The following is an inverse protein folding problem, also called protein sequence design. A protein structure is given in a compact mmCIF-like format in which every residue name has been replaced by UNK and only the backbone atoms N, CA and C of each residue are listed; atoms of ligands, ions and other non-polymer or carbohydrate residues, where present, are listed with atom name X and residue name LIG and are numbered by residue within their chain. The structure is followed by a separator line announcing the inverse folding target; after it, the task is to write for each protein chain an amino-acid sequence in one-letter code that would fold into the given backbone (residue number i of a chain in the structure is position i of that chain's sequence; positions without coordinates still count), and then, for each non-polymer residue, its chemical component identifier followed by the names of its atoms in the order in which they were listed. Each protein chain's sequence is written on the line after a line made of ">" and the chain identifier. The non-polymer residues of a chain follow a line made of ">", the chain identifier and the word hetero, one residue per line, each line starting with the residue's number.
data_IF_546749180665
#
_entry.id   IF_546749180665
#
_cell.length_a   1.000
_cell.length_b   1.000
_cell.length_c   1.000
_cell.angle_alpha   90.00
_cell.angle_beta   90.00
_cell.angle_gamma   90.00
#
_symmetry.space_group_name_H-M   'P 1'
#
loop_
_entity.id
_entity.type
_entity.pdbx_description
1 polymer ?
#
# COMPACT_ATOMS: atom_id res chain seq x y z
N UNK A 1 8.59 -18.89 15.41
CA UNK A 1 8.13 -19.18 13.76
C UNK A 1 6.17 -18.39 14.26
N UNK A 2 6.66 -18.02 13.04
CA UNK A 2 5.08 -17.40 12.29
C UNK A 2 4.25 -18.27 11.92
N UNK A 3 2.48 -18.04 12.14
CA UNK A 3 1.90 -18.82 10.73
C UNK A 3 1.47 -18.06 9.57
N UNK A 4 1.18 -18.80 8.36
CA UNK A 4 1.05 -18.07 7.37
C UNK A 4 -0.35 -18.79 6.96
N UNK A 5 -1.10 -17.68 6.65
CA UNK A 5 -2.87 -17.89 5.96
C UNK A 5 -2.41 -17.05 4.97
N UNK A 6 -3.27 -18.46 3.74
CA UNK A 6 -3.60 -18.23 2.40
C UNK A 6 -4.89 -18.29 2.50
N UNK A 7 -5.40 -17.53 1.51
CA UNK A 7 -6.87 -17.39 0.90
C UNK A 7 -7.24 -18.68 0.95
N UNK A 8 -8.31 -19.07 0.89
CA UNK A 8 -9.22 -20.55 0.57
C UNK A 8 -10.65 -19.86 -0.07
N UNK A 9 -11.27 -20.39 -0.43
CA UNK A 9 -12.60 -19.99 -1.31
C UNK A 9 -13.97 -19.19 -0.01
N UNK A 10 -13.07 -20.06 1.13
CA UNK A 10 -14.10 -19.61 2.32
C UNK A 10 -13.90 -18.66 3.17
N UNK A 11 -12.32 -18.33 3.20
CA UNK A 11 -11.66 -17.30 3.78
C UNK A 11 -12.10 -15.51 3.71
N UNK A 12 -12.87 -15.61 2.62
CA UNK A 12 -13.21 -14.19 2.46
C UNK A 12 -14.56 -14.12 3.30
N UNK A 13 -14.87 -12.92 4.12
CA UNK A 13 -15.80 -12.09 4.56
C UNK A 13 -16.38 -11.22 4.27
N UNK A 14 -17.47 -10.21 4.14
CA UNK A 14 -17.64 -9.27 4.17
C UNK A 14 -17.27 -7.95 4.90
N UNK A 15 -16.39 -7.02 4.79
CA UNK A 15 -16.16 -5.92 5.38
C UNK A 15 -16.69 -4.49 5.01
N UNK A 16 -17.80 -4.13 5.92
CA UNK A 16 -17.75 -2.91 5.73
C UNK A 16 -16.76 -1.84 6.14
N UNK A 17 -16.45 -0.54 5.34
CA UNK A 17 -15.56 0.46 4.94
C UNK A 17 -16.48 1.50 4.90
N UNK A 18 -16.51 2.44 6.07
CA UNK A 18 -17.39 3.60 5.87
C UNK A 18 -16.63 4.33 5.46
N UNK A 19 -16.70 5.39 3.81
CA UNK A 19 -16.33 6.48 3.41
C UNK A 19 -15.45 6.04 2.36
N UNK A 20 -15.49 4.55 2.11
CA UNK A 20 -15.00 4.00 1.04
C UNK A 20 -15.62 3.89 -0.16
N UNK A 21 -15.50 4.35 -1.23
CA UNK A 21 -16.73 4.72 -2.59
C UNK A 21 -16.46 2.99 -3.27
N UNK A 22 -15.74 2.14 -3.63
CA UNK A 22 -15.87 1.39 -4.69
C UNK A 22 -15.95 0.21 -3.56
N UNK A 23 -15.10 0.02 -2.25
CA UNK A 23 -15.28 -1.05 -1.58
C UNK A 23 -15.87 -0.48 -0.06
N UNK A 24 -17.30 0.20 0.19
CA UNK A 24 -17.72 -0.15 1.15
C UNK A 24 -19.00 -0.81 1.87
N UNK A 25 -18.90 -2.02 0.91
CA UNK A 25 -19.05 -3.60 1.19
C UNK A 25 -18.61 -4.35 0.49
N UNK A 26 -17.25 -5.00 0.87
CA UNK A 26 -16.26 -6.08 -0.33
C UNK A 26 -15.98 -6.99 0.78
N UNK A 27 -15.89 -8.19 -0.51
CA UNK A 27 -15.09 -9.41 0.25
C UNK A 27 -13.99 -8.97 0.58
N UNK A 28 -13.40 -9.56 1.77
CA UNK A 28 -12.09 -9.30 2.50
C UNK A 28 -11.51 -10.31 3.41
N UNK A 29 -10.07 -10.90 3.39
CA UNK A 29 -9.69 -11.45 3.60
C UNK A 29 -9.53 -11.68 5.21
N UNK A 30 -10.23 -12.30 5.79
CA UNK A 30 -10.52 -11.14 7.30
C UNK A 30 -9.85 -12.46 8.43
N UNK A 31 -9.38 -13.47 8.29
CA UNK A 31 -8.56 -14.79 8.74
C UNK A 31 -7.59 -14.64 9.78
N UNK A 32 -6.73 -14.24 9.19
CA UNK A 32 -5.50 -13.67 9.34
C UNK A 32 -5.65 -12.25 10.76
N UNK A 33 -6.53 -11.27 10.42
CA UNK A 33 -6.60 -10.15 11.44
C UNK A 33 -7.95 -10.89 12.78
N UNK A 34 -8.23 -11.79 13.17
CA UNK A 34 -9.34 -11.83 13.75
C UNK A 34 -8.48 -12.68 15.14
N UNK A 35 -8.39 -11.62 15.84
CA UNK A 35 -7.98 -11.82 17.36
C UNK A 35 -7.13 -11.08 17.32
N UNK A 36 -6.27 -9.87 16.60
CA UNK A 36 -5.10 -9.64 16.86
C UNK A 36 -5.32 -7.85 16.88
N UNK A 37 -4.26 -7.10 17.88
CA UNK A 37 -4.27 -6.38 18.46
C UNK A 37 -3.37 -5.17 17.30
N UNK A 38 -2.76 -6.04 16.74
CA UNK A 38 -1.63 -4.99 16.03
C UNK A 38 -1.48 -5.46 14.40
N UNK A 39 -1.55 -4.47 13.40
CA UNK A 39 -1.06 -5.22 12.12
C UNK A 39 0.15 -4.03 11.90
N UNK A 40 1.23 -5.18 11.24
CA UNK A 40 2.05 -4.87 10.64
C UNK A 40 2.21 -4.59 8.87
N UNK A 41 2.06 -3.67 7.80
CA UNK A 41 2.18 -3.70 6.64
C UNK A 41 3.44 -3.60 6.42
N UNK A 42 4.09 -4.57 5.40
CA UNK A 42 5.34 -4.56 5.08
C UNK A 42 4.81 -4.92 3.07
N UNK A 43 5.64 -4.02 2.32
CA UNK A 43 6.19 -3.93 1.43
C UNK A 43 7.29 -3.48 0.57
N UNK A 44 7.14 -4.07 -0.77
CA UNK A 44 8.59 -3.56 -1.27
C UNK A 44 8.27 -2.34 -2.05
N UNK A 45 9.20 -2.01 -2.35
CA UNK A 45 9.02 -0.19 -3.42
C UNK A 45 9.01 -0.90 -4.61
N UNK A 46 7.91 -0.29 -5.15
CA UNK A 46 7.67 -0.77 -6.93
C UNK A 46 7.31 0.24 -7.23
N UNK A 47 7.43 0.57 -8.72
CA UNK A 47 6.61 0.74 -10.13
C UNK A 47 5.78 0.24 -10.01
N UNK A 48 4.48 1.00 -10.80
CA UNK A 48 3.48 0.55 -11.63
C UNK A 48 2.73 1.70 -12.34
N UNK A 49 2.25 0.72 -13.20
CA UNK A 49 1.62 1.05 -14.69
C UNK A 49 0.74 2.22 -14.52
N UNK A 50 -0.27 1.84 -13.60
CA UNK A 50 -1.82 2.47 -13.82
C UNK A 50 -1.43 3.73 -12.37
N UNK A 51 -0.81 3.40 -11.21
CA UNK A 51 -0.84 4.73 -10.40
C UNK A 51 0.03 4.70 -9.71
N UNK A 52 1.15 4.31 -10.54
CA UNK A 52 2.51 5.24 -10.70
C UNK A 52 3.47 4.56 -9.67
N UNK A 53 2.96 3.79 -8.65
CA UNK A 53 3.41 3.19 -7.32
C UNK A 53 2.28 1.88 -6.83
N UNK A 54 3.67 1.03 -6.42
CA UNK A 54 2.55 -0.01 -5.42
C UNK A 54 3.79 -0.32 -4.06
N UNK A 55 3.44 0.59 -3.20
CA UNK A 55 3.94 0.42 -1.63
C UNK A 55 3.14 0.10 -0.74
N UNK A 56 3.05 0.64 0.30
CA UNK A 56 2.80 0.50 1.62
C UNK A 56 0.95 0.00 1.80
N UNK A 57 0.04 1.49 1.00
CA UNK A 57 -0.99 1.25 1.07
C UNK A 57 -1.93 0.26 -0.33
N UNK A 58 -0.81 0.73 -1.05
CA UNK A 58 -1.64 -0.28 -2.79
C UNK A 58 -1.10 -2.09 -2.20
N UNK A 59 -0.52 -2.09 -1.19
CA UNK A 59 -0.15 -3.58 -0.89
C UNK A 59 -1.29 -4.70 -0.30
N UNK A 60 -2.19 -3.79 0.28
CA UNK A 60 -3.30 -4.45 0.94
C UNK A 60 -4.81 -4.52 -0.27
N UNK A 61 -4.18 -4.66 -1.41
CA UNK A 61 -5.40 -5.05 -2.37
C UNK A 61 -4.88 -6.17 -2.35
N UNK A 62 -4.52 -7.08 -2.35
CA UNK A 62 -4.12 -8.73 -1.69
C UNK A 62 -5.27 -9.39 -0.98
N UNK A 63 -5.64 -8.27 -0.25
CA UNK A 63 -6.72 -8.91 0.53
C UNK A 63 -7.84 -8.87 0.15
N UNK A 64 -8.38 -8.00 -0.89
CA UNK A 64 -9.42 -8.09 -1.77
C UNK A 64 -10.32 -9.38 -2.27
N UNK A 65 -11.39 -9.92 -2.11
CA UNK A 65 -11.73 -11.29 -2.45
C UNK A 65 -12.70 -10.64 -3.99
N UNK A 66 -13.21 -11.80 -4.77
CA UNK A 66 -14.65 -11.83 -5.26
C UNK A 66 -13.13 -10.78 -6.98
N UNK A 67 -14.30 -10.46 -7.49
CA UNK A 67 -13.96 -9.48 -8.72
C UNK A 67 -12.70 -8.77 -8.87
N UNK A 68 -11.95 -8.36 -8.12
CA UNK A 68 -11.27 -7.18 -7.58
C UNK A 68 -10.29 -6.46 -8.64
N UNK A 69 -10.07 -6.99 -9.65
CA UNK A 69 -9.56 -6.72 -11.37
C UNK A 69 -10.38 -5.61 -11.32
N UNK A 70 -11.39 -5.75 -11.24
CA UNK A 70 -12.63 -4.70 -11.76
C UNK A 70 -12.27 -3.07 -11.80
N UNK A 71 -11.55 -2.80 -10.38
CA UNK A 71 -10.97 -1.93 -9.07
C UNK A 71 -9.74 -1.53 -9.91
N UNK A 72 -9.14 -2.09 -11.35
CA UNK A 72 -8.02 -1.07 -11.66
C UNK A 72 -8.44 -0.23 -12.88
N UNK A 73 -9.63 -0.24 -13.24
CA UNK A 73 -10.48 1.04 -14.02
C UNK A 73 -10.25 2.06 -13.41
N UNK A 74 -10.38 2.11 -12.14
CA UNK A 74 -10.35 3.35 -11.03
C UNK A 74 -9.81 3.18 -9.57
N UNK A 75 -8.15 2.90 -10.23
CA UNK A 75 -7.17 2.07 -9.64
C UNK A 75 -7.04 3.44 -8.25
N UNK A 76 -6.64 4.67 -8.58
CA UNK A 76 -6.42 5.72 -7.80
C UNK A 76 -7.41 5.68 -6.31
N UNK A 77 -8.32 6.04 -7.16
CA UNK A 77 -9.85 5.68 -6.21
C UNK A 77 -9.95 3.93 -5.19
N UNK A 78 -9.60 3.23 -5.59
CA UNK A 78 -9.52 2.02 -5.12
C UNK A 78 -8.24 1.73 -4.09
N UNK A 79 -6.96 2.33 -4.55
CA UNK A 79 -6.06 2.60 -3.34
C UNK A 79 -5.98 3.49 -2.28
N UNK A 80 -6.75 4.50 -2.52
CA UNK A 80 -7.56 5.30 -1.24
C UNK A 80 -8.17 5.03 -0.48
N UNK A 81 -9.34 3.99 -0.69
CA UNK A 81 -10.59 3.02 -0.13
C UNK A 81 -9.15 1.90 0.90
N UNK A 82 -8.64 1.62 0.33
CA UNK A 82 -7.58 0.60 0.78
C UNK A 82 -7.09 1.17 2.01
N UNK A 83 -6.81 2.50 1.99
CA UNK A 83 -6.12 3.32 3.45
C UNK A 83 -6.90 3.33 4.02
N UNK A 84 -8.54 3.60 4.31
CA UNK A 84 -9.48 3.23 4.89
C UNK A 84 -9.85 2.41 5.32
N UNK A 85 -9.69 1.29 4.59
CA UNK A 85 -10.05 -0.70 5.07
C UNK A 85 -9.09 -0.96 5.94
N UNK A 86 -8.04 -0.89 5.99
CA UNK A 86 -6.54 -1.30 7.02
C UNK A 86 -6.25 -0.24 7.55
N UNK A 87 -5.84 -0.08 8.95
CA UNK A 87 -4.78 1.40 9.23
C UNK A 87 -4.01 0.44 10.37
N UNK A 88 -2.94 0.16 9.07
CA UNK A 88 -1.69 -0.64 10.23
C UNK A 88 -1.36 0.71 11.50
N UNK A 89 -0.85 -0.46 12.54
CA UNK A 89 0.02 -0.37 13.53
C UNK A 89 1.12 0.37 13.06
N UNK A 90 2.12 -0.19 12.30
CA UNK A 90 3.00 0.02 11.20
C UNK A 90 3.18 -0.15 10.04
N UNK A 91 3.63 0.52 9.06
CA UNK A 91 3.76 0.37 7.94
C UNK A 91 5.49 0.42 7.08
N UNK A 92 5.91 -0.59 7.23
CA UNK A 92 7.11 -0.85 6.40
C UNK A 92 7.51 -0.96 5.42
N UNK A 93 8.37 -0.39 4.35
CA UNK A 93 8.63 -0.40 2.84
C UNK A 93 9.61 -0.81 3.16
N UNK A 94 10.04 -1.82 2.11
CA UNK A 94 11.31 -2.71 1.49
C UNK A 94 11.75 -1.79 0.65
N UNK A 95 12.63 -1.00 0.99
CA UNK A 95 13.53 -0.29 -0.24
C UNK A 95 15.13 -0.76 -0.57
N UNK A 96 15.41 -2.24 -0.14
CA UNK A 96 16.79 -2.33 -0.47
C UNK A 96 16.83 -3.03 -1.39
N UNK A 97 15.80 -2.77 -2.41
CA UNK A 97 15.59 -3.17 -3.75
C UNK A 97 14.60 -2.40 -4.33
N UNK A 98 14.73 -1.98 -5.25
CA UNK A 98 13.52 -1.03 -5.98
C UNK A 98 13.36 -1.46 -7.34
N UNK A 99 12.03 -2.09 -8.00
CA UNK A 99 11.52 -2.08 -8.82
C UNK A 99 11.00 -0.90 -9.74
N UNK A 100 12.06 -0.09 -10.69
CA UNK A 100 12.28 1.17 -11.56
C UNK A 100 10.86 1.50 -12.62
N UNK A 101 10.80 0.36 -12.96
CA UNK A 101 9.78 0.33 -14.41
C UNK A 101 9.89 -1.08 -14.47
N UNK A 102 8.20 -0.63 -15.04
CA UNK A 102 7.90 -2.13 -15.68
C UNK A 102 6.99 -2.51 -14.62
N UNK A 103 6.75 -2.29 -13.81
CA UNK A 103 5.41 -2.68 -12.73
C UNK A 103 4.31 -2.67 -12.69
N UNK A 104 3.60 -3.60 -11.87
CA UNK A 104 4.20 -4.26 -10.65
C UNK A 104 5.07 -5.88 -10.75
N UNK A 105 5.08 -6.22 -11.84
CA UNK A 105 5.13 -7.58 -12.03
C UNK A 105 6.61 -7.52 -12.45
N UNK A 106 7.49 -6.61 -13.21
CA UNK A 106 8.82 -6.44 -13.37
C UNK A 106 8.58 -7.34 -14.83
N UNK A 107 10.03 -8.21 -14.55
CA UNK A 107 10.24 -9.56 -15.67
C UNK A 107 11.84 -9.39 -16.10
N UNK A 108 12.40 -7.95 -15.60
CA UNK A 108 14.07 -8.24 -16.35
C UNK A 108 14.22 -7.40 -15.33
N UNK A 109 15.55 -8.04 -14.91
CA UNK A 109 16.09 -7.42 -13.32
C UNK A 109 16.96 -6.13 -13.79
N UNK A 110 17.24 -5.64 -14.82
CA UNK A 110 17.51 -3.97 -14.95
C UNK A 110 17.29 -3.18 -14.65
N UNK A 111 15.35 -3.73 -14.24
CA UNK A 111 14.74 -2.15 -13.65
C UNK A 111 14.58 -2.71 -12.46
N UNK A 112 15.54 -3.13 -11.88
CA UNK A 112 15.84 -3.01 -10.42
C UNK A 112 17.17 -2.48 -9.55
N UNK A 113 16.96 -1.51 -8.91
CA UNK A 113 17.91 -0.86 -8.41
C UNK A 113 18.00 -1.09 -7.23
N UNK A 114 19.31 -1.32 -6.47
CA UNK A 114 19.59 -0.89 -5.14
C UNK A 114 19.22 0.44 -4.42
N UNK A 115 18.47 0.11 -2.71
CA UNK A 115 17.51 1.04 -2.79
C UNK A 115 18.16 1.70 -1.33
N UNK A 116 18.68 0.63 -0.69
CA UNK A 116 19.79 0.29 0.40
C UNK A 116 19.07 1.10 1.79
N UNK A 117 17.84 1.17 1.51
CA UNK A 117 17.08 1.77 2.40
C UNK A 117 15.87 0.86 3.20
N UNK A 118 15.50 0.96 4.34
CA UNK A 118 14.24 0.55 4.96
C UNK A 118 13.00 1.85 5.64
N UNK A 119 12.24 2.06 5.45
CA UNK A 119 11.64 3.21 5.95
C UNK A 119 10.21 2.35 7.10
N UNK A 120 10.13 3.38 7.53
CA UNK A 120 9.09 2.43 8.29
C UNK A 120 8.53 3.69 8.87
N UNK A 121 6.98 3.53 9.49
CA UNK A 121 6.19 4.36 9.58
C UNK A 121 4.94 4.18 9.64
N UNK A 122 4.32 4.99 11.10
CA UNK A 122 2.80 4.98 11.63
C UNK A 122 1.58 5.80 10.47
N UNK A 123 2.19 6.40 10.06
CA UNK A 123 1.29 7.48 8.78
C UNK A 123 1.80 6.66 7.53
N UNK A 124 0.59 6.00 7.06
CA UNK A 124 1.07 5.16 5.82
C UNK A 124 1.13 6.28 4.48
N UNK A 125 0.31 7.08 4.48
CA UNK A 125 0.39 8.62 3.34
C UNK A 125 1.72 8.77 3.29
N UNK A 126 2.10 9.22 4.56
CA UNK A 126 3.89 10.16 4.60
C UNK A 126 4.35 9.01 4.08
N UNK A 127 4.22 7.86 4.56
CA UNK A 127 5.03 6.72 4.78
C UNK A 127 5.12 6.63 2.67
N UNK A 128 4.04 6.26 2.12
CA UNK A 128 4.31 6.12 0.76
C UNK A 128 4.54 7.47 0.24
N UNK A 129 4.19 8.22 0.36
CA UNK A 129 4.44 9.73 -0.09
C UNK A 129 6.54 9.92 -0.61
N UNK A 130 7.11 9.86 0.85
CA UNK A 130 8.40 9.74 0.81
C UNK A 130 9.28 8.83 0.12
N UNK A 131 8.69 7.29 -0.19
CA UNK A 131 8.78 6.14 -0.86
C UNK A 131 8.99 6.46 -1.86
N UNK A 132 7.49 7.08 -2.56
CA UNK A 132 7.34 7.66 -4.36
C UNK A 132 8.61 8.29 -4.55
N UNK A 133 9.11 9.10 -3.31
CA UNK A 133 10.03 10.53 -4.06
C UNK A 133 11.57 9.95 -4.17
N UNK A 134 11.91 9.37 -3.16
CA UNK A 134 12.77 8.79 -2.88
C UNK A 134 13.58 7.53 -2.71
N UNK A 135 12.54 6.30 -3.01
CA UNK A 135 13.00 5.19 -3.39
C UNK A 135 12.79 4.96 -4.79
N UNK A 136 11.34 5.54 -5.45
CA UNK A 136 10.76 5.69 -6.60
C UNK A 136 11.90 6.29 -7.50
N UNK A 137 12.41 7.41 -6.64
CA UNK A 137 13.17 8.98 -7.62
C UNK A 137 12.21 9.33 -8.28
N UNK A 138 11.02 9.35 -8.00
CA UNK A 138 9.47 10.74 -8.75
C UNK A 138 10.12 11.98 -7.92
N UNK A 139 10.18 12.75 -8.26
CA UNK A 139 10.18 14.41 -8.35
C UNK A 139 9.08 14.69 -8.80
N UNK A 140 8.37 15.92 -7.64
CA UNK A 140 7.52 16.13 -8.38
C UNK A 140 5.78 16.02 -7.84
N UNK A 141 4.98 15.98 -8.73
CA UNK A 141 3.48 15.64 -8.19
C UNK A 141 3.44 14.25 -7.94
N UNK A 142 2.69 14.04 -6.66
CA UNK A 142 2.24 12.65 -6.14
C UNK A 142 1.46 11.93 -6.65
N UNK A 143 1.10 10.69 -6.58
CA UNK A 143 0.08 9.49 -7.41
C UNK A 143 -1.47 10.29 -6.60
N UNK A 144 -2.17 10.48 -7.36
CA UNK A 144 -4.03 10.94 -7.21
C UNK A 144 -4.10 9.94 -5.62
N UNK A 145 -4.13 9.09 -5.75
CA UNK A 145 -4.19 8.28 -4.28
C UNK A 145 -3.87 8.64 -3.29
N UNK A 146 -2.83 9.35 -3.20
CA UNK A 146 -2.17 9.81 -2.03
C UNK A 146 -3.17 10.99 -1.38
N UNK A 147 -3.32 12.20 -2.74
CA UNK A 147 -4.05 13.18 -2.08
C UNK A 147 -5.95 12.68 -1.52
N UNK A 148 -6.35 11.71 -2.39
CA UNK A 148 -7.22 11.18 -1.90
C UNK A 148 -7.21 10.57 -0.81
N UNK A 149 -6.23 9.52 -0.16
CA UNK A 149 -5.96 8.77 0.85
C UNK A 149 -5.94 10.01 2.41
N UNK A 150 -5.50 11.04 1.78
CA UNK A 150 -5.04 12.27 2.65
C UNK A 150 -6.33 13.16 2.97
N UNK A 151 -7.12 13.17 2.14
CA UNK A 151 -8.98 13.96 2.51
C UNK A 151 -10.04 12.68 3.08
N UNK A 152 -9.56 11.35 2.72
CA UNK A 152 -10.27 10.26 3.55
C UNK A 152 -9.91 10.17 5.28
N UNK A 153 -8.73 10.96 5.52
CA UNK A 153 -8.20 11.27 6.85
C UNK A 153 -7.31 9.62 7.01
N UNK A 154 -6.25 9.41 6.38
CA UNK A 154 -5.61 8.54 6.62
C UNK A 154 -4.17 8.40 7.15
N UNK A 155 -3.94 10.03 6.80
CA UNK A 155 -2.35 10.18 6.68
C UNK A 155 -2.50 11.51 6.37
N UNK A 156 -1.12 12.28 6.30
CA UNK A 156 -0.62 13.16 5.28
C UNK A 156 0.48 13.13 4.37
N UNK A 157 0.17 14.18 3.29
CA UNK A 157 1.30 13.86 2.22
C UNK A 157 2.52 14.67 2.88
N UNK A 158 2.65 15.74 3.37
CA UNK A 158 3.30 16.45 4.00
C UNK A 158 4.44 15.36 4.89
N UNK A 159 5.52 14.66 4.76
CA UNK A 159 6.07 13.63 5.29
C UNK A 159 7.29 15.28 6.08
N UNK A 160 7.65 16.03 5.68
CA UNK A 160 9.11 16.85 5.51
C UNK A 160 9.54 17.12 7.39
N UNK A 161 7.89 17.43 8.00
CA UNK A 161 7.97 17.65 9.24
C UNK A 161 7.90 16.31 10.38
N UNK A 162 8.34 15.23 9.66
CA UNK A 162 7.92 14.29 10.67
C UNK A 162 9.01 13.24 10.35
N UNK A 163 9.92 13.42 9.75
CA UNK A 163 10.78 12.41 9.24
C UNK A 163 11.98 12.31 10.04
N UNK A 164 12.47 11.32 10.81
CA UNK A 164 13.89 11.23 11.40
C UNK A 164 14.86 9.94 10.30
N UNK A 165 15.81 10.61 9.99
CA UNK A 165 16.79 9.47 9.63
C UNK A 165 17.63 8.86 10.29
N UNK A 166 17.88 8.07 10.34
CA UNK A 166 18.67 6.99 11.24
C UNK A 166 19.74 6.20 10.30
N UNK A 167 20.79 6.50 10.34
CA UNK A 167 22.35 6.22 9.49
C UNK A 167 23.03 5.60 10.48
#
# INVERSE_FOLDING_TARGET
>A
GGRVYLPDSNAFELLYTPGAKLIEQWAFFKRPFKNVNKVIGIAPAKDHNLCHASLGIKNWYGLLGGRRNQFHQDIHEIVSDLSIMIRPTLTIVDGTRVLMENGPTGGDPSNVRDGNAILAGIDPVATDAWAFEHLLQRPGRLPDYLYMAEQKGSGKVNYRDRLKVIT
#
